data_IF_617536419118
#
_entry.id   IF_617536419118
#
_cell.length_a   1.000
_cell.length_b   1.000
_cell.length_c   1.000
_cell.angle_alpha   90.00
_cell.angle_beta   90.00
_cell.angle_gamma   90.00
#
_symmetry.space_group_name_H-M   'P 1'
#
loop_
_entity.id
_entity.type
_entity.pdbx_description
1 polymer ?
#
# COMPACT_ATOMS: atom_id res chain seq x y z
N UNK A 1 -12.30 -23.14 -20.88
CA UNK A 1 -12.77 -24.16 -20.87
C UNK A 1 -12.13 -25.09 -20.14
N UNK A 2 -12.58 -25.16 -18.95
CA UNK A 2 -11.12 -26.25 -18.25
C UNK A 2 -11.10 -28.02 -18.89
N UNK A 3 -11.92 -28.19 -19.65
CA UNK A 3 -11.85 -29.55 -20.99
C UNK A 3 -12.17 -30.74 -20.04
N UNK A 4 -12.91 -31.01 -18.58
CA UNK A 4 -13.55 -31.67 -17.94
C UNK A 4 -14.53 -32.31 -18.80
N UNK A 5 -15.54 -31.67 -18.93
CA UNK A 5 -16.96 -32.19 -20.48
C UNK A 5 -16.32 -32.99 -21.32
N UNK A 6 -15.08 -32.70 -22.11
CA UNK A 6 -14.84 -33.45 -22.79
C UNK A 6 -14.50 -34.80 -22.82
N UNK A 7 -13.93 -34.98 -21.63
CA UNK A 7 -13.63 -36.79 -21.28
C UNK A 7 -14.68 -37.46 -21.83
N UNK A 8 -15.98 -37.23 -21.33
CA UNK A 8 -16.94 -38.13 -21.89
C UNK A 8 -17.42 -38.19 -23.06
N UNK A 9 -16.58 -37.59 -24.14
CA UNK A 9 -16.79 -37.39 -25.48
C UNK A 9 -15.71 -38.34 -26.22
N UNK A 10 -14.76 -37.68 -25.55
CA UNK A 10 -13.36 -37.88 -26.61
C UNK A 10 -11.89 -38.40 -25.51
N UNK A 11 -12.65 -38.99 -24.41
CA UNK A 11 -11.51 -39.35 -23.57
C UNK A 11 -10.73 -38.56 -23.03
N UNK A 12 -9.79 -38.94 -22.03
CA UNK A 12 -9.06 -38.54 -20.88
C UNK A 12 -7.82 -37.54 -21.70
N UNK A 13 -7.49 -37.78 -23.21
CA UNK A 13 -6.36 -37.25 -23.40
C UNK A 13 -6.51 -35.99 -24.01
N UNK A 14 -8.01 -35.85 -24.70
CA UNK A 14 -8.47 -34.67 -25.17
C UNK A 14 -8.62 -33.65 -23.86
N UNK A 15 -9.47 -34.15 -22.95
CA UNK A 15 -9.16 -33.00 -21.52
C UNK A 15 -8.33 -32.86 -21.22
N UNK A 16 -7.24 -34.13 -20.97
CA UNK A 16 -5.73 -33.24 -20.33
C UNK A 16 -5.02 -32.56 -20.97
N UNK A 17 -5.35 -32.11 -22.92
CA UNK A 17 -4.67 -31.07 -23.57
C UNK A 17 -5.51 -30.01 -23.14
N UNK A 18 -6.62 -29.81 -22.86
CA UNK A 18 -6.84 -28.74 -22.44
C UNK A 18 -6.64 -27.86 -21.44
N UNK A 19 -6.97 -29.03 -20.32
CA UNK A 19 -6.37 -28.53 -18.97
C UNK A 19 -4.71 -28.14 -19.30
N UNK A 20 -3.94 -28.89 -19.87
CA UNK A 20 -2.77 -28.47 -19.78
C UNK A 20 -2.14 -26.51 -20.64
N UNK A 21 -3.08 -26.58 -21.90
CA UNK A 21 -3.60 -25.24 -22.27
C UNK A 21 -3.90 -24.11 -21.20
N UNK A 22 -4.45 -24.52 -20.59
CA UNK A 22 -5.21 -23.83 -19.38
C UNK A 22 -4.15 -23.03 -18.22
N UNK A 23 -3.27 -24.20 -17.90
CA UNK A 23 -2.60 -23.94 -16.84
C UNK A 23 -1.20 -23.49 -17.38
N UNK A 24 -1.24 -23.45 -18.38
CA UNK A 24 0.02 -23.22 -19.48
C UNK A 24 -0.30 -21.28 -19.04
N UNK A 25 -1.40 -20.91 -19.91
CA UNK A 25 -1.79 -19.57 -19.59
C UNK A 25 -1.65 -18.67 -18.17
N UNK A 26 -2.43 -19.79 -17.49
CA UNK A 26 -2.58 -19.40 -16.16
C UNK A 26 -0.85 -19.17 -15.02
N UNK A 27 -0.53 -19.45 -15.46
CA UNK A 27 1.12 -19.90 -15.04
C UNK A 27 2.10 -18.59 -15.21
N UNK A 28 1.34 -18.31 -16.25
CA UNK A 28 1.68 -16.91 -17.29
C UNK A 28 1.92 -15.80 -17.08
N UNK A 29 0.33 -15.86 -16.27
CA UNK A 29 -0.49 -14.42 -15.11
C UNK A 29 0.19 -14.55 -13.97
N UNK A 30 0.76 -13.00 -14.26
CA UNK A 30 0.95 -13.05 -12.68
C UNK A 30 0.09 -12.83 -10.98
N UNK A 31 -0.40 -13.85 -11.29
CA UNK A 31 -2.09 -13.89 -10.37
C UNK A 31 -0.93 -14.80 -9.19
N UNK A 32 -2.00 -15.30 -8.55
CA UNK A 32 -1.35 -15.50 -6.90
C UNK A 32 -2.47 -17.03 -6.81
N UNK A 33 -3.68 -16.99 -7.67
CA UNK A 33 -4.49 -18.26 -7.22
C UNK A 33 -5.26 -18.11 -8.63
N UNK A 34 -6.08 -19.34 -8.80
CA UNK A 34 -7.08 -19.80 -9.74
C UNK A 34 -8.59 -19.47 -9.59
N UNK A 35 -9.52 -18.92 -9.23
CA UNK A 35 -10.78 -18.94 -9.03
C UNK A 35 -11.78 -19.59 -10.00
N UNK A 36 -12.25 -20.41 -9.11
CA UNK A 36 -13.57 -21.37 -10.34
C UNK A 36 -14.54 -21.22 -9.96
N UNK A 37 -15.88 -21.13 -10.13
CA UNK A 37 -17.21 -21.11 -9.85
C UNK A 37 -18.26 -22.30 -10.19
N UNK A 38 -16.97 -23.84 -10.83
CA UNK A 38 -18.03 -24.89 -11.33
C UNK A 38 -17.07 -26.29 -10.58
N UNK A 39 -17.91 -27.24 -9.48
CA UNK A 39 -17.45 -27.86 -9.66
C UNK A 39 -16.46 -28.73 -10.79
N UNK A 40 -16.64 -29.00 -11.30
CA UNK A 40 -16.10 -29.81 -12.79
C UNK A 40 -14.78 -28.88 -13.19
N UNK A 41 -14.63 -28.09 -13.05
CA UNK A 41 -13.31 -27.00 -13.31
C UNK A 41 -12.37 -27.06 -11.81
N UNK A 42 -13.00 -27.00 -10.88
CA UNK A 42 -12.43 -27.50 -9.38
C UNK A 42 -11.40 -28.63 -10.02
N UNK A 43 -12.07 -29.94 -9.63
CA UNK A 43 -11.67 -30.98 -9.35
C UNK A 43 -10.77 -31.18 -10.88
N UNK A 44 -11.12 -30.60 -12.39
CA UNK A 44 -10.54 -30.65 -13.26
C UNK A 44 -8.54 -30.33 -13.08
N UNK A 45 -8.65 -29.06 -12.31
CA UNK A 45 -7.67 -28.03 -11.98
C UNK A 45 -6.94 -28.68 -10.62
N UNK A 46 -7.90 -28.76 -9.91
CA UNK A 46 -6.56 -29.80 -8.14
C UNK A 46 -6.41 -30.73 -8.44
N UNK A 47 -7.49 -31.78 -8.95
CA UNK A 47 -6.87 -33.30 -9.28
C UNK A 47 -6.06 -33.56 -10.31
N UNK A 48 -6.14 -32.72 -11.60
CA UNK A 48 -5.96 -32.86 -12.93
C UNK A 48 -4.43 -32.05 -13.10
N UNK A 49 -4.24 -31.42 -12.25
CA UNK A 49 -2.40 -30.81 -11.90
C UNK A 49 -2.05 -31.62 -11.02
N UNK A 50 -2.23 -32.50 -10.15
CA UNK A 50 -2.10 -33.39 -9.07
C UNK A 50 -1.66 -35.25 -9.87
N UNK A 51 -2.57 -35.25 -10.88
CA UNK A 51 -2.69 -36.09 -11.49
C UNK A 51 -1.57 -36.58 -12.67
N UNK A 52 -0.45 -35.80 -13.03
CA UNK A 52 0.71 -35.43 -13.84
C UNK A 52 0.98 -36.88 -14.60
N UNK A 53 1.11 -36.51 -15.81
CA UNK A 53 1.71 -37.58 -16.97
C UNK A 53 3.22 -38.08 -16.28
N UNK A 54 3.22 -39.15 -16.67
CA UNK A 54 4.86 -39.46 -16.37
C UNK A 54 5.60 -38.69 -17.62
N UNK A 55 6.48 -38.43 -17.25
CA UNK A 55 7.43 -37.68 -17.72
C UNK A 55 7.49 -36.27 -18.21
N UNK A 56 5.93 -35.59 -17.86
CA UNK A 56 6.30 -33.92 -17.79
C UNK A 56 7.12 -33.72 -16.85
N UNK A 57 8.22 -32.63 -17.24
CA UNK A 57 9.03 -32.34 -16.33
C UNK A 57 8.18 -31.18 -15.44
N UNK A 58 8.17 -31.12 -13.91
CA UNK A 58 7.96 -30.67 -12.90
C UNK A 58 7.76 -29.34 -13.80
N UNK A 59 6.11 -29.30 -13.57
CA UNK A 59 5.58 -27.89 -14.03
C UNK A 59 4.85 -27.63 -12.43
N UNK A 60 5.25 -26.32 -12.42
CA UNK A 60 5.01 -25.92 -11.15
C UNK A 60 3.41 -25.76 -11.00
N UNK A 61 2.78 -26.34 -10.34
CA UNK A 61 1.77 -26.47 -9.79
C UNK A 61 0.84 -24.86 -9.21
N UNK A 62 -0.46 -24.87 -9.62
CA UNK A 62 -1.18 -23.58 -9.16
C UNK A 62 -2.50 -23.85 -8.15
N UNK A 63 -2.21 -23.00 -7.51
CA UNK A 63 -3.25 -22.72 -6.68
C UNK A 63 -4.65 -23.09 -6.81
N UNK A 64 -5.85 -23.65 -6.99
CA UNK A 64 -7.08 -23.41 -7.38
C UNK A 64 -8.11 -23.30 -6.09
N UNK A 65 -8.89 -22.33 -5.93
CA UNK A 65 -9.86 -22.20 -4.92
C UNK A 65 -11.22 -22.19 -5.30
N UNK A 66 -12.70 -23.11 -4.99
CA UNK A 66 -13.87 -22.32 -5.73
C UNK A 66 -14.48 -21.19 -5.24
N UNK A 67 -15.03 -20.34 -6.04
CA UNK A 67 -15.31 -19.22 -5.42
C UNK A 67 -16.40 -18.67 -4.29
N UNK A 68 -16.63 -20.07 -3.70
CA UNK A 68 -17.14 -20.08 -2.32
C UNK A 68 -16.41 -20.12 -1.19
N UNK A 69 -14.87 -20.43 -1.12
CA UNK A 69 -13.70 -20.86 -0.60
C UNK A 69 -13.72 -19.44 -0.31
N UNK A 70 -13.06 -18.37 -1.23
CA UNK A 70 -12.89 -17.03 -1.22
C UNK A 70 -13.70 -16.14 -0.38
N UNK A 71 -15.14 -15.95 -0.81
CA UNK A 71 -16.15 -15.66 -0.37
C UNK A 71 -16.02 -15.70 1.40
N UNK A 72 -16.07 -16.77 1.73
CA UNK A 72 -15.81 -17.54 3.19
C UNK A 72 -14.82 -16.74 3.77
N UNK A 73 -13.37 -16.79 3.55
CA UNK A 73 -12.21 -16.25 3.65
C UNK A 73 -12.14 -14.68 3.80
N UNK A 74 -12.92 -14.21 2.88
CA UNK A 74 -13.75 -12.60 2.63
C UNK A 74 -14.23 -12.37 3.60
N UNK A 75 -14.92 -13.62 4.44
CA UNK A 75 -15.78 -12.81 5.41
C UNK A 75 -15.54 -13.17 6.78
N UNK A 76 -14.26 -13.64 6.74
CA UNK A 76 -13.66 -14.11 8.05
C UNK A 76 -13.33 -16.06 8.69
N UNK A 77 -13.98 -16.03 7.67
CA UNK A 77 -14.10 -17.77 7.90
C UNK A 77 -12.28 -18.37 7.90
N UNK A 78 -11.66 -19.42 8.68
CA UNK A 78 -10.30 -19.93 8.41
C UNK A 78 -10.16 -20.91 7.53
N UNK A 79 -9.27 -21.07 6.81
CA UNK A 79 -9.01 -22.48 5.99
C UNK A 79 -9.31 -23.39 6.59
N UNK A 80 -9.55 -23.89 7.51
CA UNK A 80 -8.98 -24.89 8.32
C UNK A 80 -11.05 -25.26 7.95
N UNK A 81 -11.75 -24.39 8.33
CA UNK A 81 -13.41 -24.58 8.26
C UNK A 81 -13.74 -24.76 6.91
N UNK A 82 -12.90 -24.35 5.97
CA UNK A 82 -13.20 -24.58 4.58
C UNK A 82 -12.49 -25.60 3.74
N UNK A 83 -12.01 -26.75 4.86
CA UNK A 83 -11.27 -27.60 4.12
C UNK A 83 -10.07 -27.30 3.57
N UNK A 84 -9.33 -26.64 3.80
CA UNK A 84 -8.22 -26.29 2.80
C UNK A 84 -7.06 -27.50 2.46
N UNK A 85 -6.95 -28.37 3.52
CA UNK A 85 -6.14 -29.41 3.54
C UNK A 85 -6.81 -30.84 2.73
N UNK A 86 -7.98 -30.36 2.24
CA UNK A 86 -8.67 -31.16 0.95
C UNK A 86 -8.21 -31.09 -0.30
N UNK A 87 -7.48 -29.86 -0.48
CA UNK A 87 -6.64 -30.08 -1.81
C UNK A 87 -6.22 -30.79 -2.25
N UNK A 88 -6.21 -31.08 -3.41
CA UNK A 88 -4.70 -31.78 -4.11
C UNK A 88 -3.24 -31.07 -4.18
N UNK A 89 -4.10 -29.63 -4.67
CA UNK A 89 -3.00 -28.89 -5.25
C UNK A 89 -2.47 -27.93 -3.63
N UNK A 90 -1.39 -28.10 -3.28
CA UNK A 90 -1.38 -27.05 -1.77
C UNK A 90 -1.67 -25.18 -2.34
N UNK A 91 -2.28 -25.19 -0.93
CA UNK A 91 -2.82 -23.36 -1.25
C UNK A 91 -2.11 -22.96 -0.02
N UNK A 92 -1.10 -23.57 0.70
CA UNK A 92 -0.54 -22.94 1.94
C UNK A 92 -0.06 -21.65 1.69
N UNK A 93 1.02 -21.54 0.44
CA UNK A 93 2.01 -19.82 -0.02
C UNK A 93 0.71 -18.92 -0.37
N UNK A 94 -0.42 -19.40 -0.98
CA UNK A 94 -1.94 -18.31 -0.92
C UNK A 94 -2.36 -17.66 -0.20
N UNK A 95 -2.38 -18.51 1.14
CA UNK A 95 -2.88 -18.31 2.55
C UNK A 95 -2.06 -17.78 3.62
N UNK A 96 -0.95 -17.45 3.43
CA UNK A 96 0.33 -17.25 3.98
C UNK A 96 0.37 -15.61 3.64
N UNK A 97 0.07 -15.19 2.13
CA UNK A 97 0.34 -14.21 1.41
C UNK A 97 -1.36 -13.48 1.83
N UNK A 98 -2.19 -14.14 1.89
CA UNK A 98 -3.58 -13.99 1.82
C UNK A 98 -3.66 -13.37 3.70
N UNK A 99 -2.70 -13.61 4.42
CA UNK A 99 -3.06 -13.25 5.71
C UNK A 99 -2.19 -12.17 5.71
N UNK A 100 -1.18 -12.17 5.49
CA UNK A 100 0.10 -11.43 5.60
C UNK A 100 -0.72 -9.84 4.74
N UNK A 101 -1.58 -9.96 3.38
CA UNK A 101 -2.53 -9.13 2.76
C UNK A 101 -3.17 -8.39 3.74
N UNK A 102 -3.96 -9.19 4.77
CA UNK A 102 -4.99 -8.59 5.70
C UNK A 102 -4.63 -7.89 6.67
N UNK A 103 -3.08 -8.54 6.70
CA UNK A 103 -2.78 -7.10 8.28
C UNK A 103 -2.13 -5.95 7.47
N UNK A 104 -1.90 -5.99 6.55
CA UNK A 104 -1.09 -5.15 6.05
C UNK A 104 -2.51 -3.92 5.97
N UNK A 105 -3.27 -4.80 4.59
CA UNK A 105 -4.74 -3.66 4.79
C UNK A 105 -5.41 -3.43 6.32
N UNK A 106 -4.85 -4.00 7.17
CA UNK A 106 -5.38 -3.57 8.44
C UNK A 106 -4.71 -2.39 9.44
N UNK A 107 -3.61 -2.28 8.89
CA UNK A 107 -2.57 -1.47 8.72
C UNK A 107 -2.72 -0.56 8.40
N UNK A 108 -2.81 -0.10 7.39
CA UNK A 108 -3.09 1.10 6.40
C UNK A 108 -4.25 1.59 6.74
N UNK A 109 -5.40 0.86 6.82
CA UNK A 109 -6.66 1.45 7.22
C UNK A 109 -7.06 2.42 8.69
N UNK A 110 -5.84 1.69 9.89
CA UNK A 110 -5.46 3.12 10.51
C UNK A 110 -5.52 4.50 10.27
N UNK A 111 -4.85 4.75 8.97
CA UNK A 111 -3.80 5.52 8.90
C UNK A 111 -4.95 6.82 7.50
N UNK A 112 -5.76 5.44 6.63
CA UNK A 112 -6.40 6.19 5.20
C UNK A 112 -7.18 5.47 5.00
N UNK A 113 -8.21 5.90 4.32
CA UNK A 113 -9.40 5.24 3.72
C UNK A 113 -8.82 4.57 2.48
N UNK A 114 -9.28 3.29 2.38
CA UNK A 114 -9.01 2.25 2.12
C UNK A 114 -9.25 2.00 0.07
N UNK A 115 -10.70 2.73 0.20
CA UNK A 115 -11.67 2.67 -0.58
C UNK A 115 -11.15 4.32 -1.94
N UNK A 116 -10.33 4.79 -0.90
CA UNK A 116 -9.95 6.48 -1.29
C UNK A 116 -8.76 6.27 -2.08
N UNK A 117 -7.67 5.25 -1.29
CA UNK A 117 -6.57 5.19 -2.00
C UNK A 117 -6.69 4.25 -3.13
N UNK A 118 -7.53 3.09 -3.46
CA UNK A 118 -7.43 2.45 -4.19
C UNK A 118 -8.45 3.30 -5.69
N UNK A 119 -9.30 4.53 -4.95
CA UNK A 119 -10.14 5.28 -6.59
C UNK A 119 -8.24 6.03 -6.71
N UNK A 120 -7.81 6.44 -5.91
CA UNK A 120 -6.22 7.20 -6.17
C UNK A 120 -5.23 6.35 -7.36
N UNK A 121 -4.99 5.38 -6.54
CA UNK A 121 -4.51 4.52 -7.80
C UNK A 121 -5.01 4.31 -8.79
N UNK A 122 -5.94 4.60 -9.48
CA UNK A 122 -6.59 4.17 -10.51
C UNK A 122 -6.27 4.53 -11.56
N UNK A 123 -6.21 6.19 -11.56
CA UNK A 123 -5.66 7.06 -12.52
C UNK A 123 -4.26 7.98 -12.76
N UNK A 124 -3.64 8.04 -11.55
CA UNK A 124 -2.34 8.05 -11.81
C UNK A 124 -1.97 9.93 -12.51
N UNK A 125 -3.16 10.72 -12.46
CA UNK A 125 -3.30 11.95 -13.54
C UNK A 125 -2.16 13.35 -13.15
N UNK A 126 -2.22 12.87 -11.51
CA UNK A 126 -1.52 14.32 -11.14
C UNK A 126 0.15 14.39 -11.30
N UNK A 127 0.81 13.13 -12.10
CA UNK A 127 1.84 12.70 -11.79
C UNK A 127 2.64 13.58 -12.67
N UNK A 128 2.33 13.98 -13.98
CA UNK A 128 2.91 14.73 -15.05
C UNK A 128 2.71 16.09 -14.52
N UNK A 129 1.77 16.25 -13.65
CA UNK A 129 1.57 18.39 -13.13
C UNK A 129 2.13 18.05 -11.94
N UNK A 130 2.45 17.56 -11.14
CA UNK A 130 3.50 17.19 -9.75
C UNK A 130 4.80 17.79 -9.77
N UNK A 131 4.96 19.39 -9.37
CA UNK A 131 6.66 20.20 -9.65
C UNK A 131 7.60 19.12 -8.77
N UNK A 132 7.47 18.03 -8.03
CA UNK A 132 8.28 17.20 -7.33
C UNK A 132 8.59 16.36 -8.11
N UNK A 133 8.02 15.41 -8.95
CA UNK A 133 7.81 14.27 -10.20
C UNK A 133 8.93 14.98 -11.59
N UNK A 134 8.62 16.12 -11.79
CA UNK A 134 9.47 17.27 -12.42
C UNK A 134 10.41 17.22 -11.95
N UNK A 135 11.22 17.52 -11.34
CA UNK A 135 12.49 17.99 -10.08
C UNK A 135 13.45 16.62 -9.92
N UNK A 136 12.61 15.70 -9.60
CA UNK A 136 12.78 14.62 -9.11
C UNK A 136 12.98 13.05 -9.96
N UNK A 137 14.24 12.34 -10.81
CA UNK A 137 14.15 11.21 -11.38
C UNK A 137 13.46 10.37 -10.31
N UNK A 138 12.41 9.84 -11.04
CA UNK A 138 11.96 8.35 -10.08
C UNK A 138 11.45 8.55 -9.47
N UNK A 139 10.45 9.31 -9.02
CA UNK A 139 9.56 10.07 -7.95
C UNK A 139 8.27 9.86 -8.69
N UNK A 140 7.33 9.34 -8.47
CA UNK A 140 5.79 9.39 -9.15
C UNK A 140 4.93 9.36 -7.66
N UNK A 141 4.10 10.81 -7.82
CA UNK A 141 2.77 10.31 -6.28
C UNK A 141 2.28 9.30 -6.66
N UNK A 142 1.10 8.55 -7.64
CA UNK A 142 0.70 7.56 -7.66
C UNK A 142 1.51 6.28 -7.20
N UNK A 143 2.82 5.83 -7.51
CA UNK A 143 3.62 4.98 -7.48
C UNK A 143 3.77 4.64 -5.73
N UNK A 144 3.69 5.93 -5.06
CA UNK A 144 3.54 5.70 -3.82
C UNK A 144 2.32 4.62 -2.78
N UNK A 145 1.22 6.16 -4.01
CA UNK A 145 -0.19 4.46 -3.50
C UNK A 145 -0.22 3.64 -3.67
N UNK A 146 0.40 3.30 -4.72
CA UNK A 146 0.21 1.56 -5.31
C UNK A 146 1.24 1.24 -4.50
N UNK A 147 2.53 1.73 -3.86
CA UNK A 147 3.23 0.88 -3.15
C UNK A 147 2.33 0.30 -1.64
N UNK A 148 1.57 1.88 -1.15
CA UNK A 148 0.54 1.51 0.05
C UNK A 148 -0.26 0.16 -0.30
N UNK A 149 -1.21 0.10 -0.95
CA UNK A 149 -2.08 -1.15 -1.28
C UNK A 149 -1.08 -1.96 -1.75
N UNK A 150 0.13 -2.00 -2.05
CA UNK A 150 0.88 -3.04 -2.35
C UNK A 150 1.28 -3.41 -0.42
N UNK A 151 1.74 -2.95 0.55
CA UNK A 151 1.83 -3.52 1.90
C UNK A 151 3.92 -3.00 2.03
N UNK A 152 3.78 -1.74 1.28
CA UNK A 152 4.93 -1.00 1.65
C UNK A 152 5.46 -0.19 2.27
N UNK A 153 4.31 -0.20 3.08
CA UNK A 153 4.04 1.41 4.14
C UNK A 153 5.55 1.67 4.61
N UNK A 154 6.07 0.31 5.39
CA UNK A 154 7.30 0.61 6.21
C UNK A 154 8.94 1.31 5.45
N UNK A 155 8.69 0.28 3.72
CA UNK A 155 9.15 0.75 2.76
C UNK A 155 9.60 2.60 2.80
N UNK A 156 8.27 2.58 2.28
CA UNK A 156 7.79 4.22 1.65
C UNK A 156 8.37 5.27 3.01
N UNK A 157 7.74 4.93 4.31
CA UNK A 157 8.08 6.01 5.42
C UNK A 157 9.65 5.62 5.82
N UNK A 158 10.64 4.85 5.55
CA UNK A 158 11.55 4.68 5.86
C UNK A 158 12.67 5.38 4.80
N UNK A 159 12.26 5.66 3.50
CA UNK A 159 12.56 6.52 2.34
C UNK A 159 11.88 7.95 2.46
N UNK A 160 13.48 8.57 1.27
CA UNK A 160 13.49 9.60 1.15
C UNK A 160 11.57 10.27 0.59
N UNK A 161 11.13 9.49 -0.33
CA UNK A 161 9.98 9.82 -1.06
C UNK A 161 8.74 10.34 -0.58
N UNK A 162 8.43 9.90 1.01
CA UNK A 162 7.38 11.02 1.25
C UNK A 162 8.13 12.70 1.72
N UNK A 163 9.33 12.63 1.40
CA UNK A 163 10.15 14.61 2.00
C UNK A 163 9.97 14.67 0.78
N UNK A 164 9.45 14.50 -0.64
CA UNK A 164 9.57 14.90 -1.90
C UNK A 164 8.41 16.09 -2.26
N UNK A 165 7.25 15.20 -1.61
CA UNK A 165 6.36 16.49 -1.84
C UNK A 165 6.37 17.48 -1.09
N UNK A 166 6.17 18.96 -1.63
CA UNK A 166 6.04 20.03 -1.46
C UNK A 166 4.50 20.96 -0.97
N UNK A 167 3.35 20.21 -0.83
CA UNK A 167 2.35 20.19 -0.03
C UNK A 167 1.74 21.67 -0.94
N UNK A 168 1.98 21.90 -2.20
CA UNK A 168 1.44 22.78 -2.72
C UNK A 168 0.13 22.79 -3.56
N UNK A 169 -0.30 21.58 -3.24
CA UNK A 169 -1.92 21.25 -2.94
C UNK A 169 -2.82 20.87 -5.02
N UNK A 170 -1.39 21.10 -5.76
CA UNK A 170 -1.54 20.94 -7.37
C UNK A 170 -2.44 19.70 -7.66
N UNK A 171 -2.31 18.73 -6.93
CA UNK A 171 -2.88 17.29 -6.83
C UNK A 171 -4.18 17.30 -6.56
N UNK A 172 -4.72 18.21 -5.60
CA UNK A 172 -5.95 18.31 -5.15
C UNK A 172 -7.16 19.21 -5.90
N UNK A 173 -6.60 20.41 -6.75
CA UNK A 173 -7.23 20.99 -7.69
C UNK A 173 -7.35 20.53 -8.72
N UNK A 174 -6.83 19.56 -8.98
CA UNK A 174 -6.92 18.63 -10.58
C UNK A 174 -7.53 17.34 -9.94
N UNK A 175 -7.56 17.11 -9.05
CA UNK A 175 -8.33 15.56 -9.06
C UNK A 175 -9.47 15.46 -9.32
N UNK A 176 -10.31 14.97 -9.70
CA UNK A 176 -11.90 14.67 -9.96
C UNK A 176 -12.59 14.67 -9.36
N UNK A 177 -11.85 13.47 -8.20
CA UNK A 177 -12.13 13.20 -7.39
C UNK A 177 -12.38 13.80 -5.95
N UNK A 178 -11.19 14.84 -5.61
CA UNK A 178 -11.63 15.87 -4.76
C UNK A 178 -10.44 15.18 -3.38
N UNK A 179 -9.65 14.33 -3.84
CA UNK A 179 -8.80 12.96 -3.03
C UNK A 179 -7.30 13.77 -2.76
N UNK A 180 -7.01 14.17 -3.73
CA UNK A 180 -5.68 15.23 -3.84
C UNK A 180 -4.21 14.31 -3.02
N UNK A 181 -3.14 13.99 -3.24
CA UNK A 181 -1.97 13.67 -2.56
C UNK A 181 -1.57 14.25 -1.07
N UNK A 182 -2.29 15.87 -0.98
CA UNK A 182 -1.24 16.05 0.01
C UNK A 182 -1.38 15.37 1.58
N UNK A 183 -2.75 15.05 1.71
CA UNK A 183 -3.26 14.62 3.13
C UNK A 183 -2.37 13.15 3.18
N UNK A 184 -2.29 12.64 2.00
CA UNK A 184 -1.53 10.76 2.09
C UNK A 184 -0.07 10.90 2.30
N UNK A 185 0.63 12.76 1.58
CA UNK A 185 2.14 12.61 2.15
C UNK A 185 1.96 13.32 3.38
N UNK A 186 1.31 13.88 4.30
CA UNK A 186 1.35 14.32 5.01
C UNK A 186 1.50 13.48 6.02
N UNK A 187 0.55 12.54 6.22
CA UNK A 187 0.28 11.74 7.11
C UNK A 187 1.31 10.34 6.77
N UNK A 188 2.27 9.92 5.58
CA UNK A 188 3.49 9.49 5.30
C UNK A 188 4.82 10.29 6.33
N UNK A 189 4.81 11.66 6.02
CA UNK A 189 5.95 12.65 7.04
C UNK A 189 5.75 12.56 8.21
N UNK A 190 4.33 12.47 8.74
CA UNK A 190 4.36 12.18 10.11
C UNK A 190 4.48 10.71 10.57
N UNK A 191 4.16 9.34 10.41
CA UNK A 191 4.81 8.26 10.30
C UNK A 191 6.20 8.56 10.10
N UNK A 192 6.86 9.13 9.10
CA UNK A 192 8.40 8.52 8.57
C UNK A 192 8.95 9.50 10.20
N UNK A 193 8.59 10.41 10.67
CA UNK A 193 8.97 11.38 11.32
C UNK A 193 9.03 11.02 12.84
N UNK A 194 8.01 10.09 13.13
CA UNK A 194 7.53 9.56 14.32
C UNK A 194 8.42 8.23 14.50
N UNK A 195 8.85 7.46 13.59
CA UNK A 195 10.19 6.36 13.35
C UNK A 195 11.41 6.78 13.42
N UNK A 196 11.66 8.35 13.33
CA UNK A 196 12.73 8.87 13.23
C UNK A 196 13.53 9.47 11.72
N UNK A 197 13.03 8.72 10.54
CA UNK A 197 13.32 8.96 9.15
C UNK A 197 13.12 10.35 8.72
N UNK A 198 13.45 11.60 8.88
CA UNK A 198 13.15 12.46 8.31
C UNK A 198 14.55 13.36 8.05
N UNK A 199 14.68 14.28 6.95
CA UNK A 199 15.64 14.86 6.81
C UNK A 199 16.70 15.58 7.72
N UNK A 200 17.54 15.59 7.83
CA UNK A 200 18.61 16.12 9.16
C UNK A 200 18.69 17.55 8.79
N UNK A 201 18.57 18.52 7.80
CA UNK A 201 17.89 20.00 7.52
C UNK A 201 16.98 20.55 7.96
N UNK A 202 15.61 19.28 8.27
CA UNK A 202 14.07 19.59 9.05
C UNK A 202 14.94 19.45 10.12
N UNK A 203 15.26 18.33 10.50
CA UNK A 203 15.41 18.27 12.14
C UNK A 203 16.14 19.49 12.98
N UNK A 204 17.31 20.09 12.91
CA UNK A 204 17.66 21.41 12.55
C UNK A 204 16.88 21.87 12.80
N UNK A 205 16.02 22.58 11.55
CA UNK A 205 15.18 23.76 11.88
C UNK A 205 14.07 23.13 12.62
N UNK A 206 13.56 22.40 13.23
CA UNK A 206 12.47 21.97 13.95
C UNK A 206 13.14 22.20 15.20
N UNK A 207 14.59 21.64 15.93
CA UNK A 207 14.95 21.76 17.20
C UNK A 207 15.72 23.60 16.99
N UNK A 208 15.60 24.09 15.94
CA UNK A 208 16.11 25.73 16.60
C UNK A 208 14.47 26.61 16.80
N UNK A 209 13.41 26.08 16.01
CA UNK A 209 12.20 26.71 15.94
C UNK A 209 11.56 26.32 17.74
N UNK A 210 11.82 25.16 18.63
CA UNK A 210 11.49 24.67 19.47
C UNK A 210 11.94 25.56 20.68
N UNK A 211 13.68 25.86 20.25
CA UNK A 211 14.06 26.30 21.52
C UNK A 211 14.35 27.97 21.18
N UNK A 212 14.21 28.35 20.23
CA UNK A 212 14.38 29.88 19.95
C UNK A 212 13.05 30.55 19.72
N UNK A 213 11.80 29.78 19.16
CA UNK A 213 10.35 30.05 18.26
C UNK A 213 10.69 31.01 17.34
N UNK A 214 11.69 30.31 16.54
CA UNK A 214 11.75 31.05 15.54
C UNK A 214 12.80 29.97 14.54
N UNK A 215 12.27 30.36 12.99
CA UNK A 215 13.33 29.08 12.10
C UNK A 215 14.57 29.89 11.46
N UNK A 216 14.98 30.98 11.58
CA UNK A 216 16.08 31.94 11.33
C UNK A 216 16.49 32.62 12.27
N UNK A 217 17.90 33.42 11.74
CA UNK A 217 18.21 34.56 12.45
C UNK A 217 17.82 35.85 11.74
N UNK A 218 17.18 37.13 12.47
CA UNK A 218 17.08 38.12 11.44
C UNK A 218 18.00 38.58 11.50
N UNK A 219 18.68 39.37 9.97
CA UNK A 219 19.42 40.20 9.88
C UNK A 219 19.68 41.78 10.38
N UNK A 220 19.85 42.26 11.98
CA UNK A 220 19.48 43.32 12.30
C UNK A 220 20.08 44.40 11.86
N UNK A 221 21.37 44.01 10.79
CA UNK A 221 22.25 45.23 10.27
C UNK A 221 21.28 45.99 8.69
N UNK A 222 20.42 44.74 8.21
CA UNK A 222 19.81 44.72 6.90
C UNK A 222 18.31 46.11 7.11
N UNK A 223 17.82 45.93 8.58
CA UNK A 223 16.61 46.55 9.03
C UNK A 223 16.85 47.67 9.54
N UNK A 224 18.42 47.67 10.08
CA UNK A 224 18.91 49.46 10.45
C UNK A 224 18.97 50.58 8.64
N UNK A 225 19.54 49.51 8.09
CA UNK A 225 19.77 50.26 6.81
C UNK A 225 18.49 50.53 5.86
N UNK A 226 17.19 49.86 5.78
CA UNK A 226 15.87 50.28 5.34
C UNK A 226 15.32 51.03 6.52
N UNK A 227 15.79 51.31 7.56
CA UNK A 227 14.89 52.38 8.51
C UNK A 227 13.28 51.29 8.83
N UNK A 228 14.11 49.87 9.38
CA UNK A 228 13.07 49.08 10.04
C UNK A 228 12.73 48.89 11.43
N UNK A 229 12.13 49.08 12.43
CA UNK A 229 12.11 49.18 13.61
C UNK A 229 12.93 48.11 14.44
N UNK A 230 13.73 47.83 14.98
CA UNK A 230 13.62 47.01 15.73
C UNK A 230 12.95 45.43 16.10
N UNK A 231 13.20 44.31 16.37
CA UNK A 231 12.50 43.01 16.35
C UNK A 231 12.00 43.47 17.76
N UNK A 232 10.76 42.71 18.31
CA UNK A 232 10.44 42.30 19.28
C UNK A 232 11.06 41.20 19.46
N UNK A 233 11.01 41.22 21.11
CA UNK A 233 12.17 39.84 21.91
C UNK A 233 11.36 38.75 21.08
N UNK A 234 12.50 37.43 20.88
CA UNK A 234 12.05 36.10 20.64
C UNK A 234 10.73 35.64 21.94
N UNK A 235 9.56 34.73 21.14
CA UNK A 235 8.27 34.75 21.96
C UNK A 235 8.75 32.72 22.21
N UNK A 236 9.79 32.67 22.31
CA UNK A 236 10.24 31.41 22.80
C UNK A 236 9.53 31.03 24.44
N UNK A 237 9.35 32.10 25.40
CA UNK A 237 8.72 31.73 26.84
C UNK A 237 7.09 31.24 26.46
N UNK A 238 6.68 32.39 25.97
CA UNK A 238 4.92 31.97 25.16
C UNK A 238 4.95 30.66 24.31
N UNK A 239 5.68 30.38 23.29
CA UNK A 239 5.45 28.94 22.84
C UNK A 239 6.15 27.96 23.51
N UNK A 240 7.03 27.82 24.44
CA UNK A 240 7.05 26.53 25.68
C UNK A 240 5.85 26.51 26.41
N UNK A 241 5.13 27.76 26.66
CA UNK A 241 4.04 27.52 27.73
C UNK A 241 2.89 27.02 26.84
N UNK A 242 2.66 27.04 25.32
CA UNK A 242 1.18 26.49 24.29
C UNK A 242 2.17 24.79 24.07
N UNK A 243 3.30 24.58 23.85
CA UNK A 243 3.62 23.32 23.80
C UNK A 243 3.47 22.69 24.88
N UNK A 244 3.52 22.86 25.93
CA UNK A 244 3.49 22.14 27.57
C UNK A 244 2.13 21.81 27.68
N UNK A 245 1.20 23.01 26.99
CA UNK A 245 -0.46 22.36 27.35
C UNK A 245 -0.48 21.27 26.41
N UNK A 246 -0.02 21.66 25.17
CA UNK A 246 -0.15 20.67 23.88
C UNK A 246 0.59 19.31 23.95
N UNK A 247 1.28 19.38 24.77
CA UNK A 247 2.35 17.88 24.94
C UNK A 247 1.64 17.37 26.34
N UNK A 248 0.96 17.96 27.37
CA UNK A 248 0.47 17.34 28.39
C UNK A 248 -0.81 16.97 27.81
N UNK A 249 -1.60 17.61 27.22
CA UNK A 249 -3.39 16.87 26.49
C UNK A 249 -2.74 15.78 25.94
N UNK A 250 -1.73 15.74 24.82
CA UNK A 250 -1.45 14.40 24.12
C UNK A 250 -1.46 12.90 24.58
N UNK A 251 -0.73 12.94 26.01
CA UNK A 251 -0.94 11.88 27.19
C UNK A 251 -2.02 11.65 27.73
N UNK A 252 -3.28 12.15 27.25
CA UNK A 252 -4.91 11.71 27.72
C UNK A 252 -5.32 11.53 26.62
N UNK A 253 -5.78 11.16 25.28
CA UNK A 253 -6.25 11.13 23.82
C UNK A 253 -6.04 9.86 23.11
N UNK A 254 -5.35 9.08 23.74
CA UNK A 254 -4.48 7.38 23.00
C UNK A 254 -5.95 6.24 23.38
N UNK A 255 -6.70 6.98 23.98
CA UNK A 255 -7.92 5.73 24.76
C UNK A 255 -9.10 6.29 24.00
N UNK A 256 -9.81 6.67 23.43
CA UNK A 256 -11.19 6.37 22.31
C UNK A 256 -11.35 6.75 21.24
N UNK A 257 -10.81 5.66 20.00
CA UNK A 257 -12.08 5.80 18.91
C UNK A 257 -12.05 4.13 18.68
#
# INVERSE_FOLDING_TARGET
CCGSGVERAEGRGASRQLLDRKLADVLEAQADALVVACPACFLQFDLGQAAGAPGASAQATFPVFYLAELVALALGHSAVELGAELHRIPVAGFLDKWEQNLEHRAELARYFDLHQLEICASCGACDADCPAAVAVSDFAPSQIVHGLLAGELKKIIAGPEPWHCLECMTCFERCHSRLGMAWIFETLKKLAREQGHFPSSLRAGYQSFLSTGVLGTPRTSLREKLGLPSLAPQGSAELRTVLDKVLSSQTCDEVQQ
#
